data_IF_743477226132
#
_entry.id   IF_743477226132
#
_cell.length_a   1.000
_cell.length_b   1.000
_cell.length_c   1.000
_cell.angle_alpha   90.00
_cell.angle_beta   90.00
_cell.angle_gamma   90.00
#
_symmetry.space_group_name_H-M   'P 1'
#
loop_
_entity.id
_entity.type
_entity.pdbx_description
1 polymer ?
#
# COMPACT_ATOMS: atom_id res chain seq x y z
N UNK A 1 1.55 10.34 25.20
CA UNK A 1 2.22 8.87 23.87
C UNK A 1 1.96 9.71 23.23
N UNK A 2 2.92 9.15 22.35
CA UNK A 2 3.39 9.92 21.13
C UNK A 2 2.77 8.87 20.14
N UNK A 3 1.68 9.76 18.95
CA UNK A 3 1.64 8.29 18.36
C UNK A 3 3.00 8.54 17.12
N UNK A 4 3.28 7.62 16.30
CA UNK A 4 4.31 7.54 15.57
C UNK A 4 3.62 7.42 14.03
N UNK A 5 3.16 8.55 13.64
CA UNK A 5 3.04 8.70 12.24
C UNK A 5 4.35 8.28 11.31
N UNK A 6 4.04 6.73 10.22
CA UNK A 6 5.01 6.62 9.19
C UNK A 6 4.90 7.60 8.34
N UNK A 7 5.91 7.41 7.69
CA UNK A 7 6.21 8.51 6.49
C UNK A 7 6.19 7.57 5.37
N UNK A 8 5.02 8.47 4.57
CA UNK A 8 4.79 7.41 3.56
C UNK A 8 5.23 8.07 2.16
N UNK A 9 5.92 7.61 1.14
CA UNK A 9 6.30 8.21 -0.03
C UNK A 9 5.54 7.74 -0.93
N UNK A 10 5.27 8.49 -1.89
CA UNK A 10 4.48 8.19 -3.13
C UNK A 10 5.00 8.93 -4.42
N UNK A 11 4.78 8.56 -5.66
CA UNK A 11 5.24 9.19 -6.96
C UNK A 11 3.90 9.76 -6.90
N UNK A 12 4.30 10.83 -7.66
CA UNK A 12 3.53 11.99 -8.43
C UNK A 12 2.11 11.17 -9.24
N UNK A 13 2.95 10.32 -10.03
CA UNK A 13 1.82 9.32 -10.87
C UNK A 13 0.64 8.67 -10.31
N UNK A 14 1.32 7.79 -9.41
CA UNK A 14 0.56 6.92 -8.28
C UNK A 14 -0.66 8.25 -7.46
N UNK A 15 0.03 8.93 -7.02
CA UNK A 15 -0.93 9.85 -6.48
C UNK A 15 -1.90 10.27 -6.72
N UNK A 16 -1.63 10.68 -8.25
CA UNK A 16 -3.13 10.86 -9.16
C UNK A 16 -4.48 10.09 -9.66
N UNK A 17 -3.53 9.26 -9.83
CA UNK A 17 -4.71 7.48 -9.84
C UNK A 17 -5.62 7.27 -8.39
N UNK A 18 -4.44 7.57 -7.88
CA UNK A 18 -5.43 6.74 -6.19
C UNK A 18 -6.60 8.14 -6.23
N UNK A 19 -6.02 9.39 -6.24
CA UNK A 19 -7.43 10.39 -6.46
C UNK A 19 -8.41 10.49 -7.22
N UNK A 20 -8.50 9.94 -8.22
CA UNK A 20 -8.70 9.68 -9.39
C UNK A 20 -9.92 8.49 -9.21
N UNK A 21 -9.45 7.59 -8.56
CA UNK A 21 -9.69 6.26 -7.88
C UNK A 21 -10.82 6.32 -6.57
N UNK A 22 -10.62 6.85 -5.58
CA UNK A 22 -11.18 7.91 -4.90
C UNK A 22 -12.39 8.34 -5.11
N UNK A 23 -12.52 9.36 -6.25
CA UNK A 23 -13.40 9.76 -7.22
C UNK A 23 -14.36 8.51 -7.55
N UNK A 24 -14.07 7.89 -8.11
CA UNK A 24 -14.92 6.48 -8.37
C UNK A 24 -15.33 5.52 -7.99
N UNK A 25 -14.85 6.07 -6.60
CA UNK A 25 -15.23 4.72 -5.35
C UNK A 25 -17.08 4.54 -5.35
N UNK A 26 -17.59 3.91 -5.61
CA UNK A 26 -18.93 3.66 -5.28
C UNK A 26 -19.49 2.96 -4.23
N UNK A 27 -18.74 2.41 -3.74
CA UNK A 27 -18.61 1.04 -2.51
C UNK A 27 -19.87 1.48 -1.39
N UNK A 28 -19.87 2.92 -0.72
CA UNK A 28 -20.93 3.12 0.14
C UNK A 28 -20.04 3.58 1.44
N UNK A 29 -21.33 3.43 2.28
CA UNK A 29 -20.92 3.94 3.63
C UNK A 29 -19.95 2.46 4.34
N UNK A 30 -20.18 1.56 4.05
CA UNK A 30 -18.99 0.40 4.51
C UNK A 30 -17.98 0.32 4.45
N UNK A 31 -17.07 1.01 3.32
CA UNK A 31 -15.78 1.42 3.17
C UNK A 31 -15.08 3.08 3.61
N UNK A 32 -16.64 3.89 4.53
CA UNK A 32 -16.20 4.94 4.69
C UNK A 32 -15.13 5.04 5.30
N UNK A 33 -14.36 3.91 6.58
CA UNK A 33 -13.22 4.38 6.89
C UNK A 33 -11.72 3.97 6.55
N UNK A 34 -11.92 3.16 5.50
CA UNK A 34 -10.89 2.72 4.59
C UNK A 34 -11.06 4.07 3.40
N UNK A 35 -12.01 4.92 2.79
CA UNK A 35 -11.67 6.00 2.03
C UNK A 35 -10.94 6.50 3.18
N UNK A 36 -11.66 7.29 4.35
CA UNK A 36 -10.73 8.33 5.11
C UNK A 36 -9.29 8.11 5.38
N UNK A 37 -8.87 7.10 5.36
CA UNK A 37 -7.46 6.36 5.94
C UNK A 37 -6.60 6.59 4.68
N UNK A 38 -7.18 6.36 3.24
CA UNK A 38 -6.29 6.55 1.76
C UNK A 38 -6.55 7.98 2.02
N UNK A 39 -7.62 8.98 1.81
CA UNK A 39 -7.53 9.85 1.62
C UNK A 39 -6.51 10.91 2.84
N UNK A 40 -6.39 10.13 3.78
CA UNK A 40 -5.64 10.86 5.05
C UNK A 40 -3.96 11.17 4.46
N UNK A 41 -3.88 9.42 3.70
CA UNK A 41 -2.93 8.92 3.96
C UNK A 41 -2.16 10.11 2.39
N UNK A 42 -2.99 9.82 1.39
CA UNK A 42 -2.77 10.72 0.39
C UNK A 42 -2.41 12.45 0.23
N UNK A 43 -2.73 12.87 1.81
CA UNK A 43 -2.91 14.31 1.87
C UNK A 43 -1.68 14.75 2.51
N UNK A 44 -0.65 13.77 3.59
CA UNK A 44 0.06 13.66 3.93
C UNK A 44 1.60 13.14 3.63
N UNK A 45 1.26 12.22 2.32
CA UNK A 45 2.48 11.33 1.55
C UNK A 45 3.81 12.64 1.46
N UNK A 46 4.83 12.19 1.25
CA UNK A 46 5.81 12.98 0.21
C UNK A 46 5.56 12.10 -0.93
N UNK A 47 5.73 13.46 -1.82
CA UNK A 47 5.82 13.17 -3.39
C UNK A 47 6.90 13.35 -4.07
N UNK A 48 7.74 12.17 -5.12
CA UNK A 48 8.19 12.08 -5.57
C UNK A 48 8.15 11.73 -6.71
N UNK A 49 9.09 12.68 -8.36
CA UNK A 49 8.60 11.72 -9.69
C UNK A 49 8.83 10.86 -9.38
N UNK A 50 8.44 9.67 -10.69
CA UNK A 50 8.43 8.54 -10.45
C UNK A 50 10.19 7.79 -10.60
N UNK A 51 10.94 8.43 -11.04
CA UNK A 51 11.94 8.58 -11.36
C UNK A 51 13.18 8.23 -10.61
N UNK A 52 12.63 9.67 -9.79
CA UNK A 52 13.36 8.91 -8.02
C UNK A 52 13.07 8.34 -6.96
N UNK A 53 11.97 7.82 -7.26
CA UNK A 53 11.37 6.94 -6.43
C UNK A 53 12.62 6.30 -5.49
N UNK A 54 12.43 5.78 -4.52
CA UNK A 54 13.70 4.85 -3.90
C UNK A 54 13.03 3.56 -4.39
N UNK A 55 14.53 2.34 -4.26
CA UNK A 55 13.96 0.83 -4.66
C UNK A 55 13.33 0.54 -3.72
N UNK A 56 13.21 0.72 -2.59
CA UNK A 56 13.18 0.22 -0.87
C UNK A 56 11.60 0.37 -0.89
N UNK A 57 10.69 1.81 -1.52
CA UNK A 57 9.48 2.25 -1.13
C UNK A 57 8.69 1.09 -2.00
N UNK A 58 7.57 1.00 -1.14
CA UNK A 58 6.20 0.56 -1.50
C UNK A 58 5.29 1.14 -2.77
N UNK A 59 5.12 0.62 -3.90
CA UNK A 59 4.37 1.73 -4.81
C UNK A 59 3.23 1.03 -5.79
N UNK A 60 2.64 1.15 -6.37
CA UNK A 60 1.39 0.48 -6.77
C UNK A 60 2.38 -0.59 -7.83
N UNK A 61 1.85 -1.87 -7.46
CA UNK A 61 2.21 -3.04 -8.38
C UNK A 61 3.53 -3.57 -8.16
N UNK A 62 4.02 -3.27 -6.73
CA UNK A 62 5.32 -3.56 -6.08
C UNK A 62 4.86 -4.82 -5.57
N UNK A 63 6.13 -6.02 -5.80
CA UNK A 63 6.01 -7.05 -4.91
C UNK A 63 6.70 -7.14 -3.90
N UNK A 64 6.20 -7.48 -2.56
CA UNK A 64 6.41 -7.35 -0.95
C UNK A 64 6.44 -8.18 -1.14
N UNK A 65 7.46 -8.84 -0.03
CA UNK A 65 7.52 -10.12 1.33
C UNK A 65 7.69 -9.68 2.11
N UNK A 66 6.53 -10.07 2.83
CA UNK A 66 5.78 -9.53 4.39
C UNK A 66 6.37 -10.92 5.28
N UNK A 67 6.68 -10.33 6.25
CA UNK A 67 6.44 -11.34 7.64
C UNK A 67 5.25 -11.24 9.11
N UNK A 68 4.64 -11.91 8.90
CA UNK A 68 3.60 -11.44 10.11
C UNK A 68 4.20 -11.83 11.29
N UNK A 69 4.01 -10.89 12.01
CA UNK A 69 4.73 -10.08 13.43
C UNK A 69 4.06 -11.31 14.43
N UNK A 70 2.89 -11.74 14.41
CA UNK A 70 2.34 -12.80 15.33
C UNK A 70 3.15 -14.26 14.93
N UNK A 71 2.46 -14.74 13.89
CA UNK A 71 3.19 -16.17 13.17
C UNK A 71 4.22 -16.43 12.82
N UNK A 72 5.11 -15.13 12.13
CA UNK A 72 6.71 -15.47 12.06
C UNK A 72 6.32 -15.76 10.55
N UNK A 73 4.99 -16.43 9.80
CA UNK A 73 4.82 -16.77 8.29
C UNK A 73 5.46 -15.72 7.70
N UNK A 74 6.11 -16.09 6.20
CA UNK A 74 6.17 -15.36 5.38
C UNK A 74 5.19 -15.06 4.39
N UNK A 75 4.80 -14.17 3.24
CA UNK A 75 4.11 -14.07 2.32
C UNK A 75 4.40 -13.45 1.70
N UNK A 76 4.42 -13.61 0.07
CA UNK A 76 4.61 -12.25 -1.29
C UNK A 76 3.26 -11.83 -1.62
N UNK A 77 3.07 -10.68 -2.14
CA UNK A 77 1.74 -10.17 -2.47
C UNK A 77 2.30 -9.44 -3.27
N UNK A 78 1.63 -8.71 -4.45
CA UNK A 78 1.76 -7.79 -5.25
C UNK A 78 0.57 -6.64 -5.14
N UNK A 79 0.74 -5.46 -4.57
CA UNK A 79 -0.47 -4.13 -4.75
C UNK A 79 -0.62 -3.93 -5.81
N UNK A 80 -2.01 -3.65 -6.12
CA UNK A 80 -2.54 -3.42 -7.30
C UNK A 80 -3.91 -2.56 -7.06
N UNK A 81 -4.49 -1.91 -8.38
CA UNK A 81 -5.83 -1.57 -8.43
C UNK A 81 -6.77 -2.89 -8.32
N UNK A 82 -8.34 -1.72 -7.94
CA UNK A 82 -9.21 -2.51 -7.66
C UNK A 82 -9.25 -3.60 -8.54
N UNK A 83 -9.65 -3.48 -9.98
CA UNK A 83 -9.39 -3.87 -10.97
C UNK A 83 -8.78 -5.37 -11.46
N UNK A 84 -7.63 -5.13 -10.61
CA UNK A 84 -6.47 -6.21 -11.18
C UNK A 84 -6.32 -6.98 -10.23
N UNK A 85 -7.46 -7.19 -9.02
CA UNK A 85 -6.93 -7.60 -7.47
C UNK A 85 -7.51 -8.91 -7.62
N UNK A 86 -6.73 -9.97 -7.41
CA UNK A 86 -6.77 -11.20 -7.47
C UNK A 86 -6.02 -11.90 -6.20
N UNK A 87 -6.94 -12.12 -4.94
CA UNK A 87 -6.18 -12.36 -3.67
C UNK A 87 -5.88 -13.58 -3.64
N UNK A 88 -6.46 -14.64 -4.43
CA UNK A 88 -5.93 -15.89 -4.91
C UNK A 88 -4.64 -15.81 -5.56
N UNK A 89 -4.05 -15.25 -6.62
CA UNK A 89 -2.74 -14.90 -7.00
C UNK A 89 -2.21 -14.09 -6.45
N UNK A 90 -2.34 -13.71 -5.22
CA UNK A 90 -1.12 -12.65 -4.69
C UNK A 90 -1.24 -11.19 -4.93
N UNK A 91 -2.49 -10.87 -5.63
CA UNK A 91 -2.74 -9.61 -6.06
C UNK A 91 -3.91 -8.87 -5.32
N UNK A 92 -3.50 -8.15 -4.51
CA UNK A 92 -4.53 -7.57 -3.48
C UNK A 92 -4.37 -5.46 -3.79
N UNK A 93 -5.89 -5.68 -3.37
CA UNK A 93 -6.38 -3.93 -3.97
C UNK A 93 -5.66 -3.23 -2.79
N UNK A 94 -5.44 -2.06 -3.02
CA UNK A 94 -4.57 -0.89 -2.62
C UNK A 94 -5.96 -0.24 -1.67
N UNK A 95 -6.61 -0.88 -1.95
CA UNK A 95 -8.02 0.02 -0.90
C UNK A 95 -8.64 -0.97 -0.19
N UNK A 96 -7.99 -2.46 -0.41
CA UNK A 96 -8.06 -2.98 0.88
C UNK A 96 -7.34 -2.87 1.89
N UNK A 97 -7.38 -2.99 3.57
CA UNK A 97 -6.86 -2.76 4.81
C UNK A 97 -5.37 -3.34 4.87
N UNK A 98 -4.94 -4.23 4.24
CA UNK A 98 -3.71 -4.48 4.17
C UNK A 98 -2.77 -3.57 2.80
N UNK A 99 -3.25 -3.40 1.67
CA UNK A 99 -2.82 -2.90 0.45
C UNK A 99 -2.73 -1.67 1.06
N UNK A 100 -3.61 -0.81 1.40
CA UNK A 100 -3.84 0.48 2.12
C UNK A 100 -2.77 1.16 2.84
N UNK A 101 -2.46 -0.13 3.79
CA UNK A 101 -1.24 -0.15 4.89
C UNK A 101 0.14 -0.18 4.64
N UNK A 102 0.98 -0.87 3.24
CA UNK A 102 1.89 -0.78 2.84
C UNK A 102 1.95 -0.10 1.87
N UNK A 103 0.99 0.40 1.08
CA UNK A 103 2.00 2.10 0.28
C UNK A 103 2.38 3.19 0.70
N UNK A 104 3.54 3.12 -0.05
CA UNK A 104 4.42 4.06 0.54
C UNK A 104 5.42 3.61 1.61
N UNK A 105 5.43 2.45 1.99
CA UNK A 105 6.41 2.52 2.66
C UNK A 105 7.43 2.18 2.75
N UNK A 106 8.71 1.87 3.33
CA UNK A 106 9.80 1.23 2.84
C UNK A 106 10.13 -0.20 3.96
N UNK A 107 11.12 -0.68 3.22
CA UNK A 107 11.50 -2.19 4.10
C UNK A 107 12.51 -1.85 4.81
N UNK A 108 11.56 -2.83 6.11
CA UNK A 108 12.04 -2.44 7.78
C UNK A 108 10.76 -1.91 8.25
N UNK A 109 9.82 -1.25 7.77
CA UNK A 109 8.68 -0.88 8.30
C UNK A 109 7.64 -1.73 8.46
N UNK A 110 6.62 -1.88 9.32
CA UNK A 110 6.10 -2.63 10.16
C UNK A 110 4.79 -1.65 9.84
N UNK A 111 3.80 -2.87 8.41
CA UNK A 111 2.67 -2.00 8.11
C UNK A 111 1.66 -3.01 9.55
N UNK A 112 0.68 -2.11 9.78
CA UNK A 112 -0.14 -2.50 10.32
C UNK A 112 -1.98 -1.78 10.23
N UNK A 113 -2.67 -2.62 10.59
CA UNK A 113 -3.97 -2.79 9.70
C UNK A 113 -5.37 -3.51 10.65
N UNK A 114 -6.54 -3.29 10.88
CA UNK A 114 -7.66 -3.97 10.79
C UNK A 114 -8.22 -4.49 10.33
N UNK A 115 -8.44 -5.69 10.24
CA UNK A 115 -9.64 -6.68 9.16
C UNK A 115 -10.93 -6.11 9.73
N UNK A 116 -12.05 -6.68 8.62
CA UNK A 116 -13.22 -6.59 8.40
C UNK A 116 -13.69 -7.46 10.26
N UNK A 117 -13.15 -8.48 10.63
CA UNK A 117 -13.17 -8.50 12.02
C UNK A 117 -12.47 -7.74 13.34
N UNK A 118 -12.35 -6.70 12.69
CA UNK A 118 -11.56 -6.17 14.00
C UNK A 118 -10.79 -6.84 14.55
N UNK A 119 -9.80 -7.85 14.14
CA UNK A 119 -8.59 -8.07 14.79
C UNK A 119 -7.49 -7.52 14.07
N UNK A 120 -6.18 -6.81 15.06
CA UNK A 120 -5.36 -6.42 14.25
C UNK A 120 -4.21 -7.29 14.01
N UNK A 121 -3.74 -6.70 12.60
CA UNK A 121 -3.13 -7.35 12.15
C UNK A 121 -1.47 -6.42 11.94
N UNK A 122 -0.37 -6.97 11.88
CA UNK A 122 0.37 -6.54 11.70
C UNK A 122 2.11 -7.13 10.81
N UNK A 123 2.76 -6.88 10.58
CA UNK A 123 3.38 -7.69 9.07
C UNK A 123 5.13 -5.93 9.03
N UNK A 124 5.98 -6.82 9.17
CA UNK A 124 7.26 -6.18 8.65
C UNK A 124 7.46 -6.46 7.01
N UNK A 125 7.95 -5.27 6.86
CA UNK A 125 7.84 -5.76 5.25
C UNK A 125 10.10 -5.68 4.87
N UNK A 126 10.20 -7.02 4.39
CA UNK A 126 11.25 -7.95 4.90
C UNK A 126 11.79 -7.12 3.45
N UNK A 127 11.37 -6.98 2.26
CA UNK A 127 11.86 -7.50 0.39
C UNK A 127 11.08 -6.63 -0.11
N UNK A 128 11.37 -5.57 -1.26
CA UNK A 128 10.59 -5.22 -2.82
C UNK A 128 11.36 -6.60 -3.75
N UNK A 129 10.66 -7.33 -3.83
CA UNK A 129 11.05 -8.03 -5.20
C UNK A 129 11.12 -7.50 -6.86
N UNK A 130 9.64 -6.96 -6.45
CA UNK A 130 9.64 -6.36 -7.92
C UNK A 130 9.11 -4.74 -7.42
N UNK A 131 9.72 -3.71 -8.41
CA UNK A 131 9.05 -2.63 -8.05
C UNK A 131 9.35 -1.90 -9.51
N UNK A 132 8.57 -1.47 -10.21
CA UNK A 132 8.25 -0.79 -11.63
C UNK A 132 9.43 0.27 -12.10
N UNK A 133 8.99 1.11 -10.91
CA UNK A 133 10.01 2.17 -11.38
C UNK A 133 11.37 1.91 -11.26
N UNK A 134 11.83 0.74 -10.42
CA UNK A 134 13.12 0.43 -10.26
C UNK A 134 13.78 -0.45 -11.69
N UNK A 135 12.51 -1.02 -12.39
CA UNK A 135 12.81 -1.82 -13.55
C UNK A 135 12.64 -1.02 -14.93
N UNK A 136 12.56 0.62 -14.87
CA UNK A 136 12.71 1.25 -16.09
C UNK A 136 10.98 1.29 -15.98
N UNK A 137 10.00 1.12 -15.55
CA UNK A 137 8.84 1.23 -16.14
C UNK A 137 8.07 2.42 -14.97
N UNK A 138 7.92 3.61 -15.74
CA UNK A 138 7.32 4.53 -15.15
C UNK A 138 5.83 4.82 -14.99
N UNK A 139 5.28 3.82 -16.08
CA UNK A 139 3.92 4.12 -16.41
C UNK A 139 2.74 3.74 -15.92
N UNK A 140 3.73 2.10 -15.04
CA UNK A 140 2.81 0.90 -14.98
C UNK A 140 1.39 0.98 -14.06
#
# INVERSE_FOLDING_TARGET
MEVMTLERTLTELDHVRLLNLLRRDTRGDGFLAQRRAMEDMLDTATLVPSREVAGDVVTMYSQVLLKDLQTGQQQTLTLSYPADAQPAGGFVSVLSPVGCALLGLTVGSVARWSTPKGEEMAAEILAIHFQPESSGDYAM
#
